data_IF_322541837687
#
_entry.id   IF_322541837687
#
_cell.length_a   1.000
_cell.length_b   1.000
_cell.length_c   1.000
_cell.angle_alpha   90.00
_cell.angle_beta   90.00
_cell.angle_gamma   90.00
#
_symmetry.space_group_name_H-M   'P 1'
#
loop_
_entity.id
_entity.type
_entity.pdbx_description
1 polymer ?
#
# COMPACT_ATOMS: atom_id res chain seq x y z
N UNK A 1 20.00 6.32 11.12
CA UNK A 1 18.76 6.75 10.28
C UNK A 1 19.40 7.66 8.78
N UNK A 2 19.56 7.19 7.57
CA UNK A 2 19.83 7.96 6.27
C UNK A 2 19.09 9.57 6.44
N UNK A 3 19.71 10.19 5.62
CA UNK A 3 19.31 11.72 5.27
C UNK A 3 18.53 12.21 5.19
N UNK A 4 17.22 10.89 4.14
CA UNK A 4 15.48 10.82 4.54
C UNK A 4 15.27 10.52 4.97
N UNK A 5 13.89 10.04 5.59
CA UNK A 5 12.93 9.17 5.87
C UNK A 5 12.27 8.09 4.56
N UNK A 6 12.28 8.80 3.33
CA UNK A 6 11.88 7.87 2.47
C UNK A 6 12.80 7.92 1.18
N UNK A 7 12.91 6.91 0.88
CA UNK A 7 13.97 6.15 -0.58
C UNK A 7 13.17 5.28 -1.20
N UNK A 8 14.04 5.02 -2.59
CA UNK A 8 13.24 3.94 -3.26
C UNK A 8 14.80 2.86 -3.21
N UNK A 9 14.72 1.77 -3.20
CA UNK A 9 16.06 0.84 -3.74
C UNK A 9 15.65 -0.11 -4.95
N UNK A 10 16.58 -0.34 -6.01
CA UNK A 10 16.54 -1.27 -6.87
C UNK A 10 16.99 -2.65 -6.74
N UNK A 11 16.62 -3.57 -6.95
CA UNK A 11 17.35 -5.47 -6.55
C UNK A 11 16.88 -5.92 -7.82
N UNK A 12 17.91 -6.21 -9.02
CA UNK A 12 18.40 -6.41 -9.56
C UNK A 12 17.01 -6.24 -11.15
N UNK A 13 16.85 -6.88 -12.02
CA UNK A 13 15.85 -6.14 -13.42
C UNK A 13 14.20 -6.15 -12.40
N UNK A 14 13.96 -7.02 -11.90
CA UNK A 14 12.63 -7.45 -11.91
C UNK A 14 11.85 -6.49 -10.95
N UNK A 15 12.65 -6.06 -9.84
CA UNK A 15 11.75 -5.01 -8.20
C UNK A 15 12.63 -3.90 -8.55
N UNK A 16 11.52 -2.99 -7.81
CA UNK A 16 12.27 -1.68 -7.36
C UNK A 16 11.01 -1.41 -6.67
N UNK A 17 11.61 -1.04 -5.29
CA UNK A 17 10.62 -0.39 -4.17
C UNK A 17 10.31 0.69 -3.87
N UNK A 18 9.41 1.37 -3.36
CA UNK A 18 9.46 3.30 -2.81
C UNK A 18 8.96 2.80 -1.15
N UNK A 19 9.82 3.20 -0.22
CA UNK A 19 9.37 3.41 0.84
C UNK A 19 9.06 5.16 1.51
N UNK A 20 8.02 5.60 1.67
CA UNK A 20 7.63 7.14 1.72
C UNK A 20 7.24 7.33 3.42
N UNK A 21 7.60 8.56 3.74
CA UNK A 21 7.14 9.54 4.73
C UNK A 21 5.71 9.84 4.97
N UNK A 22 5.08 9.38 6.16
CA UNK A 22 3.14 9.54 6.44
C UNK A 22 2.94 10.95 7.27
N UNK A 23 4.69 11.17 8.36
CA UNK A 23 4.03 12.16 9.01
C UNK A 23 4.76 13.14 8.96
N UNK A 24 5.54 13.36 8.85
CA UNK A 24 6.78 14.46 9.21
C UNK A 24 6.47 15.82 8.16
N UNK A 25 5.34 15.84 6.87
CA UNK A 25 5.20 16.65 5.83
C UNK A 25 3.71 16.61 5.64
N UNK A 26 3.01 15.90 6.60
CA UNK A 26 1.00 16.24 6.40
C UNK A 26 0.95 17.60 7.23
N UNK A 27 -0.11 18.03 6.51
CA UNK A 27 -0.42 19.27 6.88
C UNK A 27 -1.78 18.54 7.60
N UNK A 28 -2.55 19.75 9.10
CA UNK A 28 -3.25 19.56 9.87
C UNK A 28 -4.33 18.56 9.29
N UNK A 29 -4.97 18.05 10.19
CA UNK A 29 -5.95 16.94 10.01
C UNK A 29 -7.43 17.98 9.92
N UNK A 30 -7.38 18.96 10.10
CA UNK A 30 -8.35 20.38 10.42
C UNK A 30 -8.74 20.82 9.02
N UNK A 31 -7.43 21.14 8.06
CA UNK A 31 -7.08 21.68 7.27
C UNK A 31 -8.20 21.22 5.82
N UNK A 32 -8.37 22.48 5.24
CA UNK A 32 -9.95 21.57 4.36
C UNK A 32 -9.24 20.76 3.02
N UNK A 33 -10.03 19.81 2.80
CA UNK A 33 -9.21 18.93 1.26
C UNK A 33 -8.95 19.90 0.44
N UNK A 34 -8.36 19.33 -0.48
CA UNK A 34 -7.57 20.48 -1.79
C UNK A 34 -6.36 20.27 -2.14
N UNK A 35 -5.90 20.97 -2.94
CA UNK A 35 -4.49 21.06 -3.93
C UNK A 35 -3.34 20.88 -2.73
N UNK A 36 -3.68 21.73 -1.35
CA UNK A 36 -2.29 22.37 -0.95
C UNK A 36 -2.52 21.18 0.74
N UNK A 37 -3.41 20.42 0.71
CA UNK A 37 -3.56 19.40 1.84
C UNK A 37 -2.56 18.14 1.84
N UNK A 38 -2.09 17.96 2.01
CA UNK A 38 -0.75 16.60 1.63
C UNK A 38 -0.41 16.08 3.20
N UNK A 39 -0.23 14.51 2.95
CA UNK A 39 0.70 14.13 3.63
C UNK A 39 1.71 13.46 3.23
N UNK A 40 2.13 13.56 1.67
CA UNK A 40 3.87 13.39 1.79
C UNK A 40 4.47 14.87 1.38
N UNK A 41 3.79 15.88 1.48
CA UNK A 41 4.66 16.92 1.19
C UNK A 41 4.63 17.16 -0.43
N UNK A 42 4.78 18.35 -1.41
CA UNK A 42 5.02 18.39 -2.48
C UNK A 42 6.70 17.87 -2.87
N UNK A 43 7.46 17.68 -2.16
CA UNK A 43 9.25 17.34 -2.15
C UNK A 43 8.76 16.05 -2.83
N UNK A 44 8.22 15.30 -1.47
CA UNK A 44 8.50 13.70 -1.76
C UNK A 44 7.19 13.61 -3.07
N UNK A 45 6.36 14.00 -2.88
CA UNK A 45 5.43 13.73 -3.98
C UNK A 45 6.19 13.67 -5.31
N UNK A 46 6.41 14.55 -5.71
CA UNK A 46 7.39 15.32 -6.92
C UNK A 46 8.40 14.09 -7.17
N UNK A 47 9.30 13.59 -6.28
CA UNK A 47 10.21 12.72 -5.98
C UNK A 47 9.65 11.48 -6.59
N UNK A 48 8.90 10.76 -5.74
CA UNK A 48 8.03 9.61 -5.76
C UNK A 48 7.65 9.23 -7.10
N UNK A 49 6.90 10.87 -8.16
CA UNK A 49 6.02 10.64 -9.09
C UNK A 49 7.37 9.93 -10.10
N UNK A 50 8.43 11.39 -9.95
CA UNK A 50 10.03 10.97 -11.05
C UNK A 50 10.58 9.63 -10.90
N UNK A 51 10.64 9.29 -9.63
CA UNK A 51 11.62 7.90 -9.68
C UNK A 51 10.60 6.81 -10.23
N UNK A 52 9.66 6.74 -10.07
CA UNK A 52 8.73 5.81 -10.40
C UNK A 52 8.50 5.92 -12.29
N UNK A 53 8.27 6.78 -12.43
CA UNK A 53 8.32 7.14 -14.34
C UNK A 53 9.35 7.07 -14.81
N UNK A 54 10.61 7.13 -14.20
CA UNK A 54 12.11 6.71 -14.71
C UNK A 54 12.67 5.21 -14.18
N UNK A 55 11.71 4.52 -13.43
CA UNK A 55 11.99 3.07 -12.88
C UNK A 55 11.63 2.04 -14.57
N UNK A 56 12.97 1.56 -14.57
CA UNK A 56 12.40 0.34 -16.09
C UNK A 56 12.27 -1.41 -15.24
N UNK A 57 11.91 -1.13 -14.15
CA UNK A 57 11.52 -2.62 -13.07
C UNK A 57 10.55 -3.30 -13.36
N UNK A 58 10.38 -4.71 -13.42
CA UNK A 58 9.27 -5.38 -13.86
C UNK A 58 8.16 -4.94 -12.94
N UNK A 59 8.14 -5.20 -11.56
CA UNK A 59 7.19 -5.43 -10.84
C UNK A 59 7.62 -3.50 -9.31
N UNK A 60 6.86 -2.98 -9.82
CA UNK A 60 6.68 -1.30 -8.72
C UNK A 60 6.27 -2.08 -7.17
N UNK A 61 6.78 -1.69 -6.22
CA UNK A 61 6.08 -2.01 -4.91
C UNK A 61 5.86 -0.20 -4.20
N UNK A 62 5.05 0.09 -4.04
CA UNK A 62 5.18 1.15 -2.94
C UNK A 62 4.79 0.45 -1.26
N UNK A 63 5.74 0.95 -0.71
CA UNK A 63 5.44 0.73 1.19
C UNK A 63 4.86 1.86 1.71
N UNK A 64 3.87 2.07 1.87
CA UNK A 64 3.17 2.97 2.44
C UNK A 64 2.56 2.36 3.61
N UNK A 65 3.47 3.41 4.79
CA UNK A 65 2.95 3.64 6.24
C UNK A 65 1.69 3.25 6.74
N UNK A 66 0.73 3.95 5.98
CA UNK A 66 -0.63 4.34 6.31
C UNK A 66 -1.66 3.57 4.58
N UNK A 67 -2.84 3.09 4.54
CA UNK A 67 -3.48 2.98 3.64
C UNK A 67 -3.26 4.04 2.61
N UNK A 68 -3.75 3.35 1.32
CA UNK A 68 -3.92 4.24 0.11
C UNK A 68 -4.54 3.78 -0.85
N UNK A 69 -5.41 2.34 -0.26
CA UNK A 69 -6.53 2.13 -1.22
C UNK A 69 -7.70 2.03 0.18
N UNK A 70 -7.06 1.35 1.34
CA UNK A 70 -8.38 0.68 2.10
C UNK A 70 -8.91 -0.49 2.15
N UNK A 71 -10.34 -0.66 2.64
CA UNK A 71 -10.69 0.45 3.01
C UNK A 71 -10.73 0.98 4.40
N UNK A 72 -10.87 2.30 5.25
CA UNK A 72 -10.70 2.21 5.93
C UNK A 72 -11.87 2.31 7.13
N UNK A 73 -11.70 2.55 8.77
CA UNK A 73 -12.71 3.11 9.58
C UNK A 73 -12.94 3.56 9.41
N UNK A 74 -14.73 4.55 9.96
CA UNK A 74 -14.87 5.56 10.31
C UNK A 74 -14.28 5.92 11.19
N UNK A 75 -14.82 7.69 10.97
CA UNK A 75 -13.65 8.57 12.21
C UNK A 75 -12.07 9.20 12.36
N UNK A 76 -11.46 7.58 11.73
CA UNK A 76 -10.49 7.98 10.81
C UNK A 76 -9.53 9.03 10.09
N UNK A 77 -8.73 10.05 9.98
CA UNK A 77 -9.07 11.54 9.37
C UNK A 77 -6.85 11.55 9.47
N UNK A 78 -6.52 10.15 8.97
CA UNK A 78 -4.58 10.11 9.38
C UNK A 78 -4.21 9.95 7.90
N UNK A 79 -5.07 9.02 6.76
CA UNK A 79 -4.38 8.39 5.64
C UNK A 79 -5.33 9.04 4.33
N UNK A 80 -4.52 8.31 3.20
CA UNK A 80 -4.79 8.63 1.80
C UNK A 80 -6.33 7.67 1.41
N UNK A 81 -6.69 6.92 2.24
CA UNK A 81 -7.94 6.15 2.06
C UNK A 81 -9.23 7.36 2.84
N UNK A 82 -9.16 8.03 3.30
CA UNK A 82 -10.12 9.12 4.19
C UNK A 82 -10.22 10.38 3.34
N UNK A 83 -11.90 10.40 3.56
CA UNK A 83 -12.10 11.16 3.10
C UNK A 83 -11.42 12.55 3.29
N UNK A 84 -11.32 12.74 3.99
CA UNK A 84 -9.95 14.41 4.95
C UNK A 84 -8.71 14.57 4.02
N UNK A 85 -8.09 13.46 3.39
CA UNK A 85 -6.91 13.35 2.14
C UNK A 85 -7.08 12.83 0.99
N UNK A 86 -8.58 13.37 0.47
CA UNK A 86 -9.42 12.59 -0.53
C UNK A 86 -8.98 13.30 -1.89
N UNK A 87 -8.36 14.24 -1.77
CA UNK A 87 -7.65 15.24 -2.94
C UNK A 87 -6.51 14.42 -3.58
N UNK A 88 -5.69 14.22 -2.49
CA UNK A 88 -3.81 13.81 -3.46
C UNK A 88 -4.02 11.91 -2.72
N UNK A 89 -5.35 11.55 -2.17
CA UNK A 89 -5.14 10.04 -2.43
C UNK A 89 -5.55 9.64 -3.60
N UNK A 90 -6.46 10.72 -4.18
CA UNK A 90 -6.83 9.90 -5.74
C UNK A 90 -5.73 10.36 -6.48
N UNK A 91 -5.63 11.47 -6.35
CA UNK A 91 -4.05 11.92 -7.20
C UNK A 91 -2.79 10.61 -7.52
N UNK A 92 -2.72 10.46 -5.70
CA UNK A 92 -1.63 8.55 -6.08
C UNK A 92 -2.26 7.81 -6.49
N UNK A 93 -3.74 7.50 -6.47
CA UNK A 93 -4.20 6.22 -6.68
C UNK A 93 -3.92 6.25 -8.22
N UNK A 94 -5.00 7.36 -8.93
CA UNK A 94 -4.70 7.58 -10.36
C UNK A 94 -3.35 7.52 -11.29
N UNK A 95 -2.38 7.79 -10.16
CA UNK A 95 -0.85 7.57 -10.99
C UNK A 95 -0.31 7.03 -11.02
N UNK A 96 -0.65 5.60 -9.65
CA UNK A 96 -0.30 4.39 -9.51
C UNK A 96 -0.81 3.57 -10.59
N UNK A 97 -2.57 3.70 -10.67
CA UNK A 97 -3.04 3.14 -11.61
C UNK A 97 -2.59 2.86 -13.14
N UNK A 98 -1.75 4.18 -13.61
CA UNK A 98 -0.98 4.12 -14.54
C UNK A 98 0.26 3.32 -15.33
N UNK A 99 0.94 2.72 -13.54
CA UNK A 99 2.03 2.06 -13.98
C UNK A 99 1.89 0.81 -13.86
N UNK A 100 2.45 0.06 -15.35
CA UNK A 100 2.23 -1.13 -15.20
C UNK A 100 3.37 -2.03 -13.69
N UNK A 101 2.48 -3.18 -14.02
CA UNK A 101 2.45 -4.17 -12.70
C UNK A 101 3.07 -3.41 -11.03
N UNK A 102 2.56 -2.49 -11.18
CA UNK A 102 2.76 -1.77 -9.45
C UNK A 102 1.59 -1.84 -8.68
N UNK A 103 2.04 -1.78 -7.24
CA UNK A 103 0.65 -2.49 -6.47
C UNK A 103 0.86 -1.78 -5.08
N UNK A 104 0.87 -1.57 -4.20
CA UNK A 104 1.26 -0.94 -2.74
C UNK A 104 0.98 -2.41 -1.16
N UNK A 105 1.88 -1.66 -0.57
CA UNK A 105 1.63 -2.39 0.62
C UNK A 105 2.29 -1.61 2.07
N UNK A 106 0.72 -2.01 3.13
CA UNK A 106 1.01 -0.70 3.93
C UNK A 106 0.77 -1.87 5.28
N UNK A 107 0.43 -0.89 6.39
CA UNK A 107 0.56 -1.41 7.53
C UNK A 107 -0.67 -0.41 8.16
N UNK A 108 -0.96 0.30 9.65
CA UNK A 108 -1.08 1.00 11.10
C UNK A 108 -2.55 0.58 10.71
N UNK A 109 -2.76 -0.65 10.22
CA UNK A 109 -4.51 -1.25 9.90
C UNK A 109 -3.90 -2.13 10.66
N UNK A 110 -4.76 -2.84 12.12
CA UNK A 110 -4.77 -3.81 12.55
C UNK A 110 -5.66 -5.04 12.36
N UNK A 111 -5.64 -5.36 11.13
CA UNK A 111 -6.18 -6.44 10.10
C UNK A 111 -5.49 -6.86 8.54
N UNK A 112 -5.63 -8.04 8.13
CA UNK A 112 -4.99 -8.32 7.08
C UNK A 112 -6.08 -8.20 5.83
N UNK A 113 -5.31 -7.38 4.51
CA UNK A 113 -6.67 -7.62 3.37
C UNK A 113 -5.79 -7.68 2.10
N UNK A 114 -6.24 -7.76 1.17
CA UNK A 114 -5.78 -7.56 -0.12
C UNK A 114 -7.19 -6.82 -0.91
N UNK A 115 -6.94 -5.23 -1.24
CA UNK A 115 -8.39 -4.17 -1.65
C UNK A 115 -7.66 -4.63 -3.09
N UNK A 116 -8.48 -4.18 -4.15
CA UNK A 116 -8.42 -3.62 -5.36
C UNK A 116 -9.61 -2.44 -5.69
N UNK A 117 -8.49 -1.37 -5.46
CA UNK A 117 -9.50 0.37 -5.81
C UNK A 117 -10.73 -0.17 -7.09
N UNK A 118 -11.92 -0.17 -7.20
CA UNK A 118 -12.46 -0.23 -7.99
C UNK A 118 -12.42 0.93 -9.04
N UNK A 119 -12.38 2.30 -9.23
CA UNK A 119 -11.97 2.78 -10.10
C UNK A 119 -10.81 2.91 -10.83
N UNK A 120 -9.75 2.95 -10.64
CA UNK A 120 -8.40 2.77 -10.59
C UNK A 120 -7.84 1.03 -10.87
N UNK A 121 -8.49 0.48 -10.14
CA UNK A 121 -7.42 -1.16 -10.27
C UNK A 121 -6.44 -1.21 -9.65
N UNK A 122 -6.27 -0.29 -8.77
CA UNK A 122 -4.86 0.11 -7.64
C UNK A 122 -5.35 -1.21 -6.66
N UNK A 123 -4.52 -1.75 -6.62
CA UNK A 123 -3.91 -2.98 -5.60
C UNK A 123 -3.33 -2.71 -4.71
N UNK A 124 -3.29 -2.80 -3.11
CA UNK A 124 -3.49 -3.12 -2.24
C UNK A 124 -3.43 -3.75 -0.90
N UNK A 125 -2.12 -4.15 -0.41
CA UNK A 125 -1.54 -5.21 0.93
C UNK A 125 -1.49 -4.82 2.06
N UNK A 126 -2.51 -5.35 3.15
CA UNK A 126 -2.04 -4.58 4.67
C UNK A 126 -1.46 -5.54 5.18
N UNK A 127 -0.78 -5.76 5.39
CA UNK A 127 0.13 -7.00 6.36
C UNK A 127 -0.49 -7.37 8.29
N UNK A 128 -1.52 -6.33 7.98
CA UNK A 128 -2.26 -6.51 9.66
C UNK A 128 -1.04 -6.38 11.02
N UNK A 129 -1.92 -6.64 12.17
CA UNK A 129 -0.56 -6.09 13.47
C UNK A 129 0.31 -7.76 12.98
N UNK A 130 1.03 -7.25 14.42
CA UNK A 130 2.21 -8.38 14.13
C UNK A 130 1.72 -9.28 15.73
N UNK A 131 0.37 -9.16 16.21
CA UNK A 131 0.11 -9.42 17.34
C UNK A 131 -1.59 -9.78 17.13
N UNK A 132 -2.22 -11.10 17.68
CA UNK A 132 -4.05 -11.13 17.85
C UNK A 132 -4.28 -10.29 18.74
N UNK A 133 -3.56 -9.62 19.59
CA UNK A 133 -4.00 -8.72 20.48
C UNK A 133 -4.34 -7.48 20.52
N UNK A 134 -3.21 -7.45 19.28
CA UNK A 134 -3.83 -5.79 18.97
C UNK A 134 -4.59 -5.73 17.55
N UNK A 135 -5.16 -7.13 16.48
CA UNK A 135 -5.77 -7.17 15.85
C UNK A 135 -7.12 -6.71 15.80
N UNK A 136 -8.36 -5.32 15.08
CA UNK A 136 -9.63 -5.05 15.61
C UNK A 136 -9.19 -3.62 14.74
N UNK A 137 -10.50 -2.75 14.64
CA UNK A 137 -10.78 -1.93 13.97
C UNK A 137 -11.80 -2.25 13.11
N UNK A 138 -11.79 -3.23 12.67
CA UNK A 138 -12.86 -3.94 11.25
C UNK A 138 -13.43 -5.19 12.06
N UNK A 139 -14.63 -5.75 10.76
CA UNK A 139 -15.26 -6.85 11.54
C UNK A 139 -14.95 -8.09 9.79
N UNK A 140 -14.95 -9.35 10.39
CA UNK A 140 -14.29 -10.39 9.52
C UNK A 140 -15.89 -10.44 8.62
N UNK A 141 -17.21 -9.71 9.27
CA UNK A 141 -18.44 -9.80 8.57
C UNK A 141 -18.84 -8.83 7.59
N UNK A 142 -18.00 -7.58 7.42
CA UNK A 142 -17.70 -6.43 6.60
C UNK A 142 -17.04 -6.45 5.66
N UNK A 143 -17.37 -7.60 4.33
CA UNK A 143 -16.85 -7.80 3.33
C UNK A 143 -17.10 -6.66 2.44
N UNK A 144 -16.80 -5.39 1.83
CA UNK A 144 -16.93 -4.74 1.26
C UNK A 144 -16.57 -5.02 -0.89
N UNK A 145 -17.30 -4.52 -1.81
CA UNK A 145 -16.46 -5.58 -3.03
C UNK A 145 -15.25 -5.07 -3.36
N UNK A 146 -14.63 -4.08 -2.82
CA UNK A 146 -12.71 -3.88 -3.20
C UNK A 146 -12.17 -4.94 -2.55
N UNK A 147 -12.77 -5.78 -1.15
CA UNK A 147 -12.22 -6.82 -0.48
C UNK A 147 -11.76 -8.20 -1.79
N UNK A 148 -10.50 -8.06 -1.97
CA UNK A 148 -9.61 -9.80 -2.46
C UNK A 148 -9.99 -10.68 -1.26
N UNK A 149 -9.20 -10.06 -0.15
CA UNK A 149 -9.05 -11.08 0.82
C UNK A 149 -9.17 -9.79 2.26
N UNK A 150 -10.01 -10.43 3.55
CA UNK A 150 -10.68 -9.82 4.92
C UNK A 150 -10.08 -11.01 5.63
N UNK A 151 -8.89 -10.50 6.70
CA UNK A 151 -8.84 -11.31 8.16
C UNK A 151 -8.25 -10.09 9.26
N UNK A 152 -9.37 -10.07 10.42
CA UNK A 152 -8.93 -10.00 11.54
C UNK A 152 -8.38 -10.35 12.44
N UNK A 153 -6.98 -10.54 12.02
CA UNK A 153 -6.05 -11.01 12.82
C UNK A 153 -5.02 -10.81 12.33
N UNK A 154 -3.81 -11.12 13.83
CA UNK A 154 -2.56 -10.88 13.68
C UNK A 154 -1.52 -12.08 12.35
N UNK A 155 -0.36 -11.39 12.59
CA UNK A 155 0.99 -11.98 11.63
C UNK A 155 1.64 -11.13 10.95
N UNK A 156 1.55 -11.18 9.54
CA UNK A 156 2.64 -10.62 8.76
C UNK A 156 2.53 -11.11 7.43
N UNK A 157 3.36 -9.98 6.48
CA UNK A 157 3.20 -10.43 4.78
C UNK A 157 4.49 -10.44 4.34
N UNK A 158 4.63 -11.55 3.24
CA UNK A 158 5.91 -12.02 2.36
C UNK A 158 5.77 -11.63 1.36
N UNK A 159 6.35 -11.00 0.53
CA UNK A 159 6.71 -11.01 -0.88
C UNK A 159 7.47 -11.32 -1.68
N UNK A 160 7.64 -12.31 -2.54
CA UNK A 160 8.31 -12.83 -3.83
C UNK A 160 7.82 -12.50 -4.54
N UNK A 161 9.42 -11.88 -5.32
CA UNK A 161 9.35 -11.83 -6.83
C UNK A 161 10.38 -13.15 -7.04
N UNK A 162 9.86 -13.58 -8.30
CA UNK A 162 10.88 -14.65 -8.68
C UNK A 162 10.41 -14.63 -10.59
N UNK A 163 10.99 -15.65 -11.24
CA UNK A 163 10.79 -16.03 -12.54
C UNK A 163 10.31 -18.15 -12.82
N UNK A 164 8.33 -17.65 -13.04
CA UNK A 164 8.77 -19.27 -13.63
C UNK A 164 8.51 -18.94 -15.22
N UNK A 165 9.79 -20.07 -15.88
CA UNK A 165 9.73 -20.42 -17.32
C UNK A 165 10.12 -19.02 -17.93
N UNK A 166 10.31 -18.56 -17.20
CA UNK A 166 11.34 -16.80 -17.56
C UNK A 166 10.29 -16.44 -17.62
N UNK A 167 9.13 -16.30 -16.84
CA UNK A 167 8.06 -14.83 -16.57
C UNK A 167 8.16 -14.26 -15.48
N UNK A 168 7.81 -13.31 -15.33
CA UNK A 168 8.17 -12.60 -13.67
C UNK A 168 7.13 -12.70 -12.87
N UNK A 169 7.08 -13.13 -12.08
CA UNK A 169 5.84 -13.28 -10.97
C UNK A 169 6.21 -12.63 -9.91
N UNK A 170 5.22 -11.84 -9.07
CA UNK A 170 5.17 -11.16 -7.63
C UNK A 170 4.15 -11.83 -6.95
N UNK A 171 4.47 -12.81 -5.73
CA UNK A 171 4.09 -13.44 -5.01
C UNK A 171 3.68 -12.58 -3.30
N UNK A 172 2.26 -12.39 -3.13
CA UNK A 172 1.94 -12.16 -1.91
C UNK A 172 1.12 -13.24 -0.85
N UNK A 173 1.61 -12.77 0.11
CA UNK A 173 1.17 -14.14 1.08
C UNK A 173 1.16 -13.81 2.61
N UNK A 174 -0.23 -13.99 2.65
CA UNK A 174 -0.17 -13.35 4.56
C UNK A 174 -0.32 -14.62 5.47
N UNK A 175 0.44 -14.43 6.26
CA UNK A 175 0.54 -15.76 7.13
C UNK A 175 0.25 -15.01 8.86
N UNK A 176 -0.64 -16.20 9.58
CA UNK A 176 -1.06 -15.71 11.03
C UNK A 176 0.11 -15.83 11.67
N UNK A 177 -0.14 -15.23 12.72
CA UNK A 177 0.96 -15.32 14.16
C UNK A 177 1.78 -16.68 14.38
N UNK A 178 0.94 -17.81 14.00
CA UNK A 178 1.57 -18.99 14.24
C UNK A 178 2.75 -19.51 12.90
N UNK A 179 2.83 -18.49 11.82
CA UNK A 179 3.42 -19.44 10.25
C UNK A 179 2.32 -19.75 9.58
N UNK A 180 1.16 -20.30 9.94
CA UNK A 180 0.20 -20.42 8.92
C UNK A 180 0.04 -19.49 7.88
N UNK A 181 -0.21 -20.23 6.71
CA UNK A 181 -0.34 -19.66 5.06
C UNK A 181 -1.96 -19.05 5.26
N UNK A 182 -2.34 -17.89 5.29
CA UNK A 182 -3.85 -17.18 5.13
C UNK A 182 -4.67 -17.18 4.08
N UNK A 183 -4.06 -16.58 3.04
CA UNK A 183 -4.42 -16.63 1.58
C UNK A 183 -2.94 -16.19 0.54
N UNK A 184 -3.15 -16.57 -0.19
CA UNK A 184 -2.00 -16.06 -1.66
C UNK A 184 -2.75 -15.45 -2.31
N UNK A 185 -1.58 -13.93 -2.61
CA UNK A 185 -2.52 -13.30 -4.40
C UNK A 185 -1.26 -13.22 -5.13
N UNK A 186 -1.25 -13.86 -6.41
CA UNK A 186 -0.14 -13.85 -7.39
C UNK A 186 -0.98 -12.95 -8.89
N UNK A 187 0.38 -12.47 -8.96
CA UNK A 187 -0.07 -11.63 -9.98
C UNK A 187 1.80 -11.95 -11.20
N UNK A 188 1.15 -12.03 -12.81
CA UNK A 188 2.06 -12.26 -13.45
C UNK A 188 2.99 -11.13 -14.28
N UNK A 189 3.45 -10.74 -14.59
CA UNK A 189 4.08 -9.44 -15.63
C UNK A 189 3.06 -9.32 -16.24
N UNK A 190 2.28 -8.55 -16.77
CA UNK A 190 1.94 -7.65 -18.12
C UNK A 190 2.62 -7.07 -19.46
#
# INVERSE_FOLDING_TARGET
MGARTYRTVRWGKDLQIWMVEGRDFRSPNTMADGPEKTIWGREQKAWFKDTVRASDATFRILISPTPVVGPDRSGKKDNHANKVFSHEGNELRQFIAGQKNMVVVCGDRHWQYVSVDEKTGVREYSCGPASDEHAGGWSNDKRLPEHRYLNVIGGFLEGVVDRENDIPVLIFRHFGVDGNLLNEDRLVAQ
#
